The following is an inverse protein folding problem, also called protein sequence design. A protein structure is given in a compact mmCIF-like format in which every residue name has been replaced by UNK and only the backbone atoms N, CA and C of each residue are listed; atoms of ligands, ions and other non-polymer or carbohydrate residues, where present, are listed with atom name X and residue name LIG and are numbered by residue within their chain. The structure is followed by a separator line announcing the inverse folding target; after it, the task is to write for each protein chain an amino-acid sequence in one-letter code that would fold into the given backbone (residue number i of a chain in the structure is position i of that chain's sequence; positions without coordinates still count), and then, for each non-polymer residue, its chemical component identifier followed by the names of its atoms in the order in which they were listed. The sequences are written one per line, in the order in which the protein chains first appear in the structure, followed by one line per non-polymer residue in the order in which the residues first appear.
data_IF_676626606222
#
_entry.id   IF_676626606222
#
_cell.length_a   1.000
_cell.length_b   1.000
_cell.length_c   1.000
_cell.angle_alpha   90.00
_cell.angle_beta   90.00
_cell.angle_gamma   90.00
#
_symmetry.space_group_name_H-M   'P 1'
#
loop_
_entity.id
_entity.type
_entity.pdbx_description
1 polymer ?
#
# COMPACT_ATOMS: atom_id res chain seq x y z
N UNK A 1 -13.52 -4.02 -1.84
CA UNK A 1 -12.81 -2.90 -2.38
C UNK A 1 -12.95 -1.54 -2.25
N UNK A 2 -14.41 -1.07 -3.24
CA UNK A 2 -14.58 -0.07 -3.61
C UNK A 2 -15.08 0.74 -1.91
N UNK A 3 -16.05 0.31 -1.62
CA UNK A 3 -16.33 1.18 0.03
C UNK A 3 -15.09 0.96 0.94
N UNK A 4 -14.00 0.40 0.36
CA UNK A 4 -12.44 0.86 1.23
C UNK A 4 -12.06 1.94 0.87
N UNK A 5 -12.28 2.30 -0.41
CA UNK A 5 -12.01 3.06 -1.22
C UNK A 5 -12.50 4.76 -0.92
N UNK A 6 -13.93 4.08 -1.23
CA UNK A 6 -14.55 5.68 -0.84
C UNK A 6 -14.35 5.91 0.65
N UNK A 7 -13.97 5.55 1.49
CA UNK A 7 -13.72 6.08 2.90
C UNK A 7 -12.26 6.38 2.94
N UNK A 8 -11.41 6.77 1.89
CA UNK A 8 -10.46 7.38 2.45
C UNK A 8 -10.43 8.87 1.94
N UNK A 9 -11.24 9.59 0.98
CA UNK A 9 -11.50 11.04 1.26
C UNK A 9 -12.30 11.13 2.03
N UNK A 10 -13.41 10.30 2.71
CA UNK A 10 -14.29 10.51 4.13
C UNK A 10 -13.27 10.97 4.86
N UNK A 11 -12.27 10.40 5.00
CA UNK A 11 -11.29 10.45 6.33
C UNK A 11 -10.30 11.36 6.08
N UNK A 12 -10.37 12.15 4.92
CA UNK A 12 -9.37 13.18 4.71
C UNK A 12 -7.50 12.52 4.38
N UNK A 13 -7.93 11.31 4.12
CA UNK A 13 -6.65 11.17 3.76
C UNK A 13 -6.19 10.92 2.07
N UNK A 14 -6.94 11.16 1.90
CA UNK A 14 -6.20 11.26 -0.02
C UNK A 14 -6.66 13.03 -0.61
N UNK A 15 -6.47 13.08 -1.88
CA UNK A 15 -6.35 14.46 -2.32
C UNK A 15 -6.07 14.27 -3.86
N UNK A 16 -7.47 14.71 -4.35
CA UNK A 16 -7.68 14.24 -5.74
C UNK A 16 -7.98 12.75 -6.34
N UNK A 17 -7.08 11.95 -7.03
CA UNK A 17 -7.46 11.03 -7.44
C UNK A 17 -6.45 10.25 -6.43
N UNK A 18 -5.58 10.68 -5.89
CA UNK A 18 -4.71 9.87 -5.09
C UNK A 18 -4.56 8.82 -4.23
N UNK A 19 -3.92 8.09 -4.07
CA UNK A 19 -4.20 6.60 -2.57
C UNK A 19 -5.26 5.13 -3.54
N UNK A 20 -5.03 4.40 -2.91
CA UNK A 20 -5.85 3.75 -3.45
C UNK A 20 -6.24 2.70 -2.13
N UNK A 21 -6.56 1.85 -2.25
CA UNK A 21 -7.13 0.34 -1.49
C UNK A 21 -7.03 -0.70 -2.41
N UNK A 22 -6.39 -2.29 -1.99
CA UNK A 22 -6.37 -3.29 -2.81
C UNK A 22 -7.22 -4.80 -1.88
N UNK A 23 -7.34 -5.23 -2.43
CA UNK A 23 -7.61 -6.70 -1.54
C UNK A 23 -7.72 -8.13 -2.43
N UNK A 24 -6.77 -9.07 -1.61
CA UNK A 24 -6.58 -10.42 -2.48
C UNK A 24 -8.33 -11.19 -2.02
N UNK A 25 -8.05 -11.90 -2.95
CA UNK A 25 -8.56 -13.21 -2.99
C UNK A 25 -7.29 -14.39 -3.38
N UNK A 26 -6.96 -14.93 -2.11
CA UNK A 26 -5.75 -15.96 -2.32
C UNK A 26 -6.25 -17.02 -2.78
N UNK A 27 -7.45 -17.65 -2.69
CA UNK A 27 -8.18 -18.85 -3.44
C UNK A 27 -8.07 -19.05 -5.01
N UNK A 28 -8.65 -17.61 -5.46
CA UNK A 28 -8.73 -17.12 -6.84
C UNK A 28 -7.31 -17.06 -7.53
N UNK A 29 -6.21 -16.56 -6.33
CA UNK A 29 -5.45 -16.08 -6.76
C UNK A 29 -5.20 -14.90 -7.27
N UNK A 30 -5.75 -13.88 -6.95
CA UNK A 30 -5.97 -12.60 -7.92
C UNK A 30 -6.19 -11.44 -6.66
N UNK A 31 -5.79 -10.24 -7.14
CA UNK A 31 -6.27 -8.66 -6.08
C UNK A 31 -7.37 -8.48 -6.89
N UNK A 32 -8.12 -7.42 -6.11
CA UNK A 32 -8.94 -6.55 -6.58
C UNK A 32 -7.89 -4.97 -6.29
N UNK A 33 -8.15 -3.56 -7.07
CA UNK A 33 -7.79 -2.78 -6.87
C UNK A 33 -8.43 -1.61 -7.72
N UNK A 34 -8.09 -0.57 -7.08
CA UNK A 34 -8.79 0.96 -7.58
C UNK A 34 -8.12 1.35 -8.61
N UNK A 35 -9.24 1.49 -9.84
CA UNK A 35 -8.49 2.30 -11.42
C UNK A 35 -7.58 3.37 -11.18
N UNK A 36 -6.59 3.36 -12.06
CA UNK A 36 -5.84 4.24 -11.79
C UNK A 36 -6.68 5.93 -12.40
N UNK A 37 -6.56 7.00 -11.72
CA UNK A 37 -7.44 8.22 -12.62
C UNK A 37 -9.00 8.48 -12.65
N UNK A 38 -9.83 7.53 -11.88
CA UNK A 38 -11.13 8.03 -11.77
C UNK A 38 -11.16 8.56 -10.53
N UNK A 39 -12.23 9.58 -9.86
CA UNK A 39 -12.49 10.49 -8.98
C UNK A 39 -13.30 9.29 -7.95
N UNK A 40 -12.74 9.70 -7.07
CA UNK A 40 -13.70 9.24 -5.69
C UNK A 40 -15.37 9.08 -5.81
N UNK A 41 -15.46 10.16 -6.06
CA UNK A 41 -16.95 10.52 -6.21
C UNK A 41 -17.41 10.26 -7.54
N UNK A 42 -17.16 9.63 -8.60
CA UNK A 42 -17.62 8.87 -9.71
C UNK A 42 -17.17 7.50 -9.82
N UNK A 43 -16.47 6.59 -8.57
CA UNK A 43 -15.96 5.28 -8.68
C UNK A 43 -17.31 4.45 -8.27
N UNK A 44 -17.17 3.92 -9.18
CA UNK A 44 -18.59 2.79 -8.92
C UNK A 44 -17.53 1.19 -8.85
N UNK A 45 -18.96 0.01 -8.98
CA UNK A 45 -17.68 -1.52 -8.42
C UNK A 45 -17.63 -1.81 -9.54
N UNK A 46 -18.11 -1.72 -10.88
CA UNK A 46 -17.48 -2.00 -11.83
C UNK A 46 -16.25 -1.27 -12.75
N UNK A 47 -16.12 -0.51 -11.98
CA UNK A 47 -14.61 0.44 -12.44
C UNK A 47 -13.49 -0.33 -11.17
N UNK A 48 -13.83 -1.47 -10.52
CA UNK A 48 -12.15 -1.90 -10.16
C UNK A 48 -12.07 -3.13 -10.81
N UNK A 49 -10.63 -3.05 -10.64
CA UNK A 49 -9.58 -3.79 -11.91
C UNK A 49 -9.15 -5.22 -10.83
N UNK A 50 -9.51 -6.03 -11.84
CA UNK A 50 -8.69 -7.55 -10.77
C UNK A 50 -7.73 -7.72 -11.57
N UNK A 51 -6.47 -8.29 -10.75
CA UNK A 51 -5.00 -8.81 -11.08
C UNK A 51 -4.81 -9.39 -10.73
N UNK A 52 -4.17 -11.01 -11.73
CA UNK A 52 -3.44 -12.06 -11.38
C UNK A 52 -2.44 -11.90 -10.44
N UNK A 53 -2.44 -12.51 -9.33
CA UNK A 53 -1.18 -12.43 -8.36
C UNK A 53 -0.23 -13.01 -8.91
N UNK A 54 -0.05 -13.65 -9.69
CA UNK A 54 1.40 -14.42 -10.08
C UNK A 54 1.98 -13.70 -10.99
N UNK A 55 1.41 -12.88 -12.54
CA UNK A 55 1.78 -12.09 -13.34
C UNK A 55 1.36 -10.49 -13.77
N UNK A 56 0.78 -10.31 -12.72
CA UNK A 56 -0.15 -8.88 -12.49
C UNK A 56 -1.21 -8.73 -13.64
N UNK A 57 -1.16 -9.47 -14.95
CA UNK A 57 -2.35 -9.54 -15.84
C UNK A 57 -3.36 -9.23 -15.22
N UNK A 58 -4.35 -8.09 -16.37
CA UNK A 58 -5.38 -7.56 -15.81
C UNK A 58 -6.18 -8.58 -16.06
N UNK A 59 -7.36 -9.52 -15.38
CA UNK A 59 -8.23 -10.76 -15.70
C UNK A 59 -9.69 -10.30 -15.42
N UNK A 60 -10.09 -9.32 -15.24
CA UNK A 60 -11.16 -8.23 -14.91
C UNK A 60 -11.01 -6.98 -14.77
N UNK A 61 -12.18 -6.56 -15.07
CA UNK A 61 -12.18 -4.73 -15.65
C UNK A 61 -11.89 -4.28 -16.97
N UNK A 62 -12.05 -2.89 -17.54
CA UNK A 62 -11.94 -2.16 -18.45
C UNK A 62 -11.20 -1.24 -18.26
N UNK A 63 -10.39 -0.86 -17.06
CA UNK A 63 -9.71 0.33 -16.79
C UNK A 63 -8.16 -0.04 -16.41
N UNK A 64 -7.52 1.20 -16.82
CA UNK A 64 -6.05 0.74 -16.14
C UNK A 64 -6.24 0.78 -14.61
N UNK A 65 -5.39 -0.71 -13.95
CA UNK A 65 -5.42 -0.63 -12.47
C UNK A 65 -4.52 0.60 -11.88
N UNK A 66 -4.34 0.92 -11.02
CA UNK A 66 -3.40 2.00 -10.17
C UNK A 66 -1.92 1.21 -10.49
N UNK A 67 -1.30 2.75 -10.77
CA UNK A 67 0.41 2.37 -10.62
C UNK A 67 0.48 1.80 -9.92
N UNK A 68 -0.13 1.89 -8.58
CA UNK A 68 0.85 1.16 -6.84
C UNK A 68 0.65 0.17 -7.24
N UNK A 69 -0.27 -1.08 -8.35
CA UNK A 69 -0.41 -2.47 -8.36
C UNK A 69 0.61 -3.38 -8.48
N UNK A 70 2.28 -2.58 -9.02
CA UNK A 70 3.13 -3.77 -8.67
C UNK A 70 3.59 -3.86 -7.35
N UNK A 71 3.62 -2.28 -6.38
CA UNK A 71 3.85 -2.26 -5.45
C UNK A 71 3.22 -3.64 -4.43
N UNK A 72 1.62 -3.51 -4.39
CA UNK A 72 0.51 -4.40 -4.11
C UNK A 72 0.99 -6.02 -4.24
N UNK A 73 1.24 -6.57 -5.50
CA UNK A 73 1.60 -7.84 -5.67
C UNK A 73 2.73 -8.22 -5.10
N UNK A 74 3.91 -7.19 -5.04
CA UNK A 74 5.14 -7.97 -4.30
C UNK A 74 5.22 -7.83 -2.78
N UNK A 75 3.99 -7.21 -2.39
CA UNK A 75 3.57 -7.40 -0.71
C UNK A 75 2.98 -8.28 -0.72
N UNK A 76 1.95 -8.65 -1.25
CA UNK A 76 1.16 -9.92 -1.07
C UNK A 76 1.43 -11.00 -1.29
N UNK A 77 2.84 -10.87 -2.44
CA UNK A 77 3.37 -12.09 -2.67
C UNK A 77 4.52 -12.90 -1.42
N UNK A 78 4.99 -10.97 -1.03
CA UNK A 78 6.05 -11.40 0.17
C UNK A 78 5.08 -11.72 1.60
N UNK A 79 4.24 -11.26 1.87
CA UNK A 79 3.64 -11.66 3.00
C UNK A 79 2.03 -12.29 2.68
N UNK A 80 2.00 -13.61 3.02
CA UNK A 80 0.95 -14.52 2.67
C UNK A 80 -0.37 -14.18 3.59
N UNK A 81 0.38 -13.43 4.96
CA UNK A 81 -0.62 -12.83 6.08
C UNK A 81 -1.65 -11.88 6.18
N UNK A 82 -1.23 -11.42 4.93
CA UNK A 82 -2.33 -9.89 4.74
C UNK A 82 -3.23 -10.05 3.60
N UNK A 83 -4.74 -9.21 3.76
CA UNK A 83 -5.74 -10.02 2.94
C UNK A 83 -5.86 -8.17 2.32
N UNK A 84 -5.68 -7.12 2.90
CA UNK A 84 -5.71 -5.76 2.27
C UNK A 84 -4.53 -4.43 2.28
N UNK A 85 -4.59 -3.58 1.16
CA UNK A 85 -3.48 -2.84 1.54
C UNK A 85 -3.90 -1.57 0.95
N UNK A 86 -3.23 -0.26 2.07
CA UNK A 86 -4.11 0.82 1.83
C UNK A 86 -2.53 1.54 1.32
N UNK A 87 -2.77 2.17 0.01
CA UNK A 87 -1.79 3.46 -0.07
C UNK A 87 -2.28 5.03 0.32
N UNK A 88 -1.93 5.76 0.99
CA UNK A 88 -2.31 7.24 1.10
C UNK A 88 -1.22 8.16 0.75
N UNK A 89 -1.51 9.66 0.75
CA UNK A 89 -0.41 10.70 0.57
C UNK A 89 -1.14 11.59 2.13
N UNK A 90 -1.62 10.65 3.19
CA UNK A 90 -1.82 11.40 4.70
C UNK A 90 -1.57 12.35 4.95
N UNK A 91 -1.44 13.45 5.45
CA UNK A 91 -0.65 14.55 5.25
C UNK A 91 0.32 14.20 6.38
N UNK A 92 0.17 13.82 8.06
CA UNK A 92 1.28 12.99 8.80
C UNK A 92 1.98 12.32 8.20
N UNK A 93 1.22 11.23 7.93
CA UNK A 93 2.35 9.95 7.13
C UNK A 93 3.36 10.70 5.99
N UNK A 94 2.51 11.34 5.32
CA UNK A 94 3.85 12.06 4.30
C UNK A 94 4.81 12.50 4.70
N UNK A 95 4.92 13.45 5.54
CA UNK A 95 5.49 14.48 6.93
C UNK A 95 6.63 13.60 6.84
N UNK A 96 6.31 12.48 7.69
CA UNK A 96 7.53 11.68 8.22
C UNK A 96 8.20 10.56 6.96
N UNK A 97 7.77 10.36 6.31
CA UNK A 97 8.18 9.65 4.96
C UNK A 97 8.92 10.63 4.22
N UNK A 98 8.56 11.84 4.18
CA UNK A 98 9.20 12.32 3.38
C UNK A 98 10.42 13.36 4.34
N UNK A 99 10.64 13.33 5.69
CA UNK A 99 11.61 13.13 6.35
C UNK A 99 12.56 12.14 6.57
N UNK A 100 12.34 11.20 5.94
CA UNK A 100 13.20 9.47 5.63
C UNK A 100 12.86 9.02 7.51
N UNK A 101 12.50 9.37 8.42
CA UNK A 101 11.95 8.56 9.60
C UNK A 101 10.83 8.40 10.00
N UNK A 102 11.36 6.96 10.91
CA UNK A 102 10.39 6.11 11.16
C UNK A 102 9.23 6.94 12.54
N UNK A 103 8.10 6.25 12.88
CA UNK A 103 7.43 6.75 13.55
C UNK A 103 7.58 6.36 15.22
N UNK A 104 8.12 7.34 16.00
CA UNK A 104 8.18 6.29 17.10
C UNK A 104 6.97 5.93 18.40
N UNK A 105 7.11 4.91 18.75
CA UNK A 105 6.10 4.30 19.51
C UNK A 105 6.25 5.55 20.85
N UNK A 106 6.04 6.67 20.70
CA UNK A 106 5.68 7.30 22.03
C UNK A 106 4.24 7.49 22.83
N UNK A 107 3.65 6.51 22.57
CA UNK A 107 2.25 6.38 23.42
C UNK A 107 1.30 5.82 23.12
N UNK A 108 0.51 4.95 24.17
CA UNK A 108 -0.55 3.73 23.94
C UNK A 108 -1.20 3.91 22.97
N UNK A 109 -1.66 4.93 22.45
CA UNK A 109 -2.39 5.01 21.26
C UNK A 109 -1.95 4.55 20.23
N UNK A 110 -0.60 4.59 19.94
CA UNK A 110 0.39 3.80 19.20
C UNK A 110 -0.09 2.52 18.83
N UNK A 111 0.77 1.93 20.40
CA UNK A 111 0.48 0.65 20.72
C UNK A 111 -0.54 0.19 20.68
N UNK A 112 -1.68 0.29 20.90
CA UNK A 112 -2.73 -0.58 20.79
C UNK A 112 -3.26 -1.01 19.05
N UNK A 113 -2.43 -0.08 17.81
CA UNK A 113 -2.61 -0.41 16.83
C UNK A 113 -0.81 -1.47 16.17
N UNK A 114 0.23 -0.69 17.01
CA UNK A 114 1.79 -1.26 16.32
C UNK A 114 2.52 -1.81 17.44
N UNK A 115 3.26 -2.68 17.30
CA UNK A 115 4.07 -3.09 18.22
C UNK A 115 5.45 -2.57 17.80
N UNK A 116 5.76 -1.52 18.44
CA UNK A 116 7.29 -0.70 18.22
C UNK A 116 7.05 0.67 16.74
N UNK A 117 7.94 0.74 16.66
CA UNK A 117 7.96 2.47 15.87
C UNK A 117 7.66 1.19 14.36
N UNK A 118 6.39 2.30 13.99
CA UNK A 118 6.67 2.30 12.25
C UNK A 118 7.97 3.05 11.40
N UNK A 119 7.95 1.50 10.58
CA UNK A 119 9.42 1.84 10.29
C UNK A 119 9.55 2.83 8.79
N UNK A 120 10.75 3.48 9.04
CA UNK A 120 10.79 4.06 7.26
C UNK A 120 11.78 2.98 6.50
N UNK A 121 11.40 3.29 5.13
CA UNK A 121 12.51 2.50 4.52
C UNK A 121 13.80 3.05 4.27
N UNK A 122 15.05 2.65 3.73
CA UNK A 122 15.85 3.11 3.26
C UNK A 122 15.15 3.76 1.53
N UNK A 123 16.27 5.39 1.01
CA UNK A 123 15.62 5.86 -0.05
C UNK A 123 15.95 4.57 -1.52
N UNK A 124 15.01 4.90 -2.25
CA UNK A 124 15.46 3.78 -3.57
C UNK A 124 16.45 4.54 -3.98
N UNK A 125 17.61 3.60 -4.84
CA UNK A 125 18.15 4.32 -5.30
C UNK A 125 18.02 4.93 -7.12
N UNK A 126 18.81 5.24 -7.46
CA UNK A 126 18.59 6.00 -9.05
C UNK A 126 18.18 5.02 -9.53
N UNK A 127 19.16 3.81 -9.89
CA UNK A 127 18.56 2.37 -10.86
C UNK A 127 17.11 1.62 -10.78
N UNK A 128 16.86 1.99 -9.02
CA UNK A 128 15.76 1.57 -8.80
C UNK A 128 14.44 2.55 -9.20
N UNK A 129 14.62 3.56 -9.50
CA UNK A 129 13.85 4.74 -9.29
C UNK A 129 13.58 4.70 -11.09
N UNK A 130 14.61 4.30 -11.56
CA UNK A 130 14.65 4.54 -13.32
C UNK A 130 13.91 3.37 -13.70
N UNK A 131 14.05 2.02 -13.31
CA UNK A 131 13.37 0.73 -13.92
C UNK A 131 12.34 0.71 -13.80
N UNK A 132 11.85 0.32 -12.45
CA UNK A 132 10.66 -0.48 -12.02
C UNK A 132 10.08 0.27 -11.08
N UNK A 133 9.90 1.54 -10.73
CA UNK A 133 9.72 2.27 -9.43
C UNK A 133 8.45 1.79 -8.75
N UNK A 134 7.68 1.23 -8.97
CA UNK A 134 6.26 0.78 -8.13
C UNK A 134 6.90 -0.31 -7.36
N UNK A 135 7.34 -1.47 -8.26
CA UNK A 135 7.79 -2.85 -7.64
C UNK A 135 8.79 -2.89 -7.16
N UNK A 136 9.96 -1.97 -7.50
CA UNK A 136 10.87 -1.18 -5.98
C UNK A 136 10.60 -0.82 -4.68
N UNK A 137 9.45 -0.09 -5.10
CA UNK A 137 8.69 0.15 -3.66
C UNK A 137 8.15 -0.78 -2.87
N UNK A 138 7.86 -1.86 -3.26
CA UNK A 138 7.20 -2.58 -2.59
C UNK A 138 8.50 -3.59 -2.30
N UNK A 139 9.33 -3.54 -3.49
CA UNK A 139 10.83 -4.41 -2.73
C UNK A 139 11.47 -3.93 -1.81
N UNK A 140 11.39 -2.42 -1.35
CA UNK A 140 12.19 -2.39 -0.44
C UNK A 140 11.30 -1.79 0.87
N UNK A 141 10.00 -2.21 1.31
CA UNK A 141 9.58 -2.60 2.44
C UNK A 141 9.87 -4.13 2.50
N UNK A 142 9.57 -5.07 1.77
CA UNK A 142 10.07 -6.07 1.94
C UNK A 142 10.96 -6.24 2.83
N UNK A 143 12.28 -5.87 2.42
CA UNK A 143 13.85 -5.67 2.75
C UNK A 143 13.63 -5.38 3.86
N UNK A 144 13.14 -4.44 4.11
CA UNK A 144 13.15 -3.75 5.86
C UNK A 144 12.88 -4.84 6.88
N UNK A 145 11.46 -5.29 6.26
CA UNK A 145 10.79 -6.40 7.19
C UNK A 145 11.58 -7.48 7.21
N UNK A 146 12.55 -7.71 6.38
CA UNK A 146 13.44 -8.90 6.11
C UNK A 146 14.97 -9.29 7.25
N UNK A 147 14.82 -7.88 6.61
CA UNK A 147 16.52 -7.21 7.61
C UNK A 147 16.48 -6.87 9.35
N UNK A 148 15.14 -6.54 9.58
CA UNK A 148 14.44 -6.53 11.23
C UNK A 148 14.28 -7.80 11.82
N UNK A 149 13.72 -8.56 11.05
CA UNK A 149 12.43 -9.77 11.25
C UNK A 149 11.43 -9.48 11.94
N UNK A 150 10.23 -8.39 11.38
CA UNK A 150 9.28 -7.97 11.84
C UNK A 150 8.29 -8.67 11.15
N UNK A 151 7.59 -8.87 12.70
CA UNK A 151 5.96 -9.75 11.46
C UNK A 151 5.10 -8.61 11.25
N UNK A 152 4.92 -8.61 9.87
CA UNK A 152 3.72 -7.54 9.22
C UNK A 152 2.12 -7.39 10.00
N UNK A 153 2.13 -8.76 10.73
CA UNK A 153 1.38 -8.25 11.55
C UNK A 153 0.97 -7.50 12.84
N UNK A 154 2.16 -7.60 13.25
CA UNK A 154 2.60 -7.09 14.27
C UNK A 154 2.36 -5.35 14.58
N UNK A 155 3.51 -5.00 13.03
CA UNK A 155 3.56 -3.48 12.78
C UNK A 155 2.81 -3.84 11.07
N UNK A 156 1.94 -3.37 11.45
CA UNK A 156 0.89 -3.48 9.69
C UNK A 156 1.10 -1.98 8.86
N UNK A 157 2.48 -1.76 8.60
CA UNK A 157 2.55 -0.13 7.90
C UNK A 157 4.20 -0.03 8.26
N UNK A 158 4.15 0.80 7.04
CA UNK A 158 6.23 0.95 6.37
C UNK A 158 5.48 2.67 5.68
N UNK A 159 6.69 3.88 6.02
CA UNK A 159 7.06 4.30 5.35
C UNK A 159 7.87 4.34 4.29
N UNK A 160 7.67 5.07 3.00
CA UNK A 160 8.56 4.79 1.76
C UNK A 160 9.14 6.32 2.02
N UNK A 161 10.66 6.63 2.10
CA UNK A 161 10.86 7.38 2.11
C UNK A 161 11.21 8.42 1.26
N UNK A 162 11.14 9.62 1.29
CA UNK A 162 10.68 10.53 0.25
C UNK A 162 9.39 10.54 -0.64
N UNK A 163 8.22 9.80 -0.07
CA UNK A 163 6.88 9.20 -0.74
C UNK A 163 5.94 9.55 0.76
N UNK A 164 5.57 8.64 0.97
CA UNK A 164 4.02 8.22 1.90
C UNK A 164 3.83 6.66 2.43
N UNK A 165 3.43 6.81 3.36
CA UNK A 165 2.81 5.61 3.74
C UNK A 165 2.23 4.62 3.02
N UNK A 166 2.56 3.18 3.14
CA UNK A 166 1.63 2.25 3.40
C UNK A 166 1.28 0.81 4.34
N UNK A 167 0.09 0.93 4.47
CA UNK A 167 -0.52 0.07 5.90
C UNK A 167 -1.29 -1.07 5.24
N UNK A 168 -1.54 -2.20 5.49
CA UNK A 168 -2.24 -3.42 5.85
C UNK A 168 -2.68 -3.94 6.64
N UNK A 169 -3.51 -5.29 6.19
CA UNK A 169 -4.42 -5.77 7.79
C UNK A 169 -4.40 -7.34 6.96
N UNK A 170 -5.47 -8.02 7.85
CA UNK A 170 -5.56 -9.35 7.71
C UNK A 170 -7.02 -9.16 5.79
N UNK A 171 -7.95 -8.15 6.60
CA UNK A 171 -8.60 -8.19 5.51
C UNK A 171 -8.41 -6.34 5.07
#
# INVERSE_FOLDING_TARGET
VLAANLALPAHGLVTLTWGNVSQVDRQRGVMAIKPSGVSYEDMQADDMVVVNLADGQVVEGRLNPSSDTATHLVLYRAFPCIGGIVHTHSRNGTVWAQAGMDIPALGTTHADYFYGDIPCTRPLTDAEIQTDYEANTGNVIVELFQASDRDPLAVSGALITGHAPFCWGKS
#
